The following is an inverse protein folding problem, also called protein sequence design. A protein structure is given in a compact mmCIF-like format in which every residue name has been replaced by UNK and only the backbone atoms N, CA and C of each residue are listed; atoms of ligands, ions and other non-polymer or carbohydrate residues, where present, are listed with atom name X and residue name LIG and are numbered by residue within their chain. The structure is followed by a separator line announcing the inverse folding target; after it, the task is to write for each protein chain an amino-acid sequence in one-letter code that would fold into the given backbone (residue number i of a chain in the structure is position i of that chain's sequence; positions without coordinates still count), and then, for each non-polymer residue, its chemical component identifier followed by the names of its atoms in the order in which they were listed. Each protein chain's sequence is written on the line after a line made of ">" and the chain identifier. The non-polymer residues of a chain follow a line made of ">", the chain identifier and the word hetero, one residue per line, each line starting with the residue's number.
data_IF_120192885149
#
_entry.id   IF_120192885149
#
_cell.length_a   1.000
_cell.length_b   1.000
_cell.length_c   1.000
_cell.angle_alpha   90.00
_cell.angle_beta   90.00
_cell.angle_gamma   90.00
#
_symmetry.space_group_name_H-M   'P 1'
#
loop_
_entity.id
_entity.type
_entity.pdbx_description
1 polymer ?
#
# COMPACT_ATOMS: atom_id res chain seq x y z
N UNK A 1 -54.32 -14.89 -3.84
CA UNK A 1 -52.67 -14.72 -4.51
C UNK A 1 -52.03 -13.60 -3.55
N UNK A 2 -51.48 -13.90 -2.50
CA UNK A 2 -50.86 -13.08 -1.41
C UNK A 2 -49.64 -12.76 -2.75
N UNK A 3 -49.35 -11.37 -2.73
CA UNK A 3 -47.98 -11.07 -2.93
C UNK A 3 -47.14 -11.15 -1.75
N UNK A 4 -46.32 -12.10 -1.51
CA UNK A 4 -45.46 -11.79 -0.42
C UNK A 4 -44.30 -11.01 -1.15
N UNK A 5 -44.36 -9.95 -0.52
CA UNK A 5 -43.18 -8.88 -0.77
C UNK A 5 -41.85 -9.16 -0.37
N UNK A 6 -41.20 -10.03 -1.48
CA UNK A 6 -39.89 -10.85 -0.85
C UNK A 6 -38.91 -10.05 -0.35
N UNK A 7 -38.19 -10.28 0.64
CA UNK A 7 -36.71 -9.43 0.87
C UNK A 7 -35.99 -9.16 -0.63
N UNK A 8 -35.72 -9.83 -1.57
CA UNK A 8 -35.18 -10.09 -2.39
C UNK A 8 -35.15 -8.74 -3.23
N UNK A 9 -36.20 -8.09 -3.28
CA UNK A 9 -36.18 -6.61 -3.77
C UNK A 9 -35.49 -5.62 -3.02
N UNK A 10 -35.89 -5.49 -1.80
CA UNK A 10 -35.19 -4.90 -0.61
C UNK A 10 -33.71 -4.89 -0.50
N UNK A 11 -33.12 -6.50 -0.15
CA UNK A 11 -31.52 -6.75 -0.42
C UNK A 11 -30.92 -5.91 -1.39
N UNK A 12 -31.26 -5.37 -2.69
CA UNK A 12 -30.17 -5.05 -3.29
C UNK A 12 -30.07 -3.44 -3.03
N UNK A 13 -31.02 -3.16 -2.91
CA UNK A 13 -30.61 -1.16 -2.27
C UNK A 13 -29.82 -1.47 -1.05
N UNK A 14 -30.29 -2.44 -0.16
CA UNK A 14 -29.43 -2.28 0.74
C UNK A 14 -27.74 -2.99 1.07
N UNK A 15 -27.80 -3.76 -0.08
CA UNK A 15 -26.39 -4.14 -0.58
C UNK A 15 -25.70 -3.06 -1.11
N UNK A 16 -26.10 -1.73 -2.22
CA UNK A 16 -26.03 -0.69 -2.54
C UNK A 16 -25.28 0.07 -1.21
N UNK A 17 -26.32 0.21 -0.53
CA UNK A 17 -26.15 1.31 0.43
C UNK A 17 -24.74 0.99 1.60
N UNK A 18 -25.03 -0.51 2.04
CA UNK A 18 -23.57 -0.78 2.38
C UNK A 18 -22.44 -1.26 1.63
N UNK A 19 -22.73 -1.53 0.31
CA UNK A 19 -21.29 -1.57 -0.60
C UNK A 19 -20.82 0.13 -0.66
N UNK A 20 -21.49 0.91 -0.77
CA UNK A 20 -21.08 2.51 -0.63
C UNK A 20 -20.57 2.79 0.81
N UNK A 21 -21.10 2.77 2.06
CA UNK A 21 -20.56 3.00 3.25
C UNK A 21 -19.01 2.02 3.27
N UNK A 22 -19.15 0.94 3.36
CA UNK A 22 -17.52 -0.07 3.00
C UNK A 22 -16.56 0.82 1.96
N UNK A 23 -16.95 1.48 1.16
CA UNK A 23 -16.37 1.63 0.16
C UNK A 23 -15.64 2.86 0.75
N UNK A 24 -16.53 4.02 1.17
CA UNK A 24 -16.07 5.27 2.22
C UNK A 24 -15.09 5.02 2.98
N UNK A 25 -15.28 4.19 4.08
CA UNK A 25 -14.68 3.65 5.26
C UNK A 25 -12.91 2.80 4.62
N UNK A 26 -13.00 2.26 3.37
CA UNK A 26 -12.20 1.52 2.59
C UNK A 26 -11.06 2.52 2.28
N UNK A 27 -11.78 3.68 1.62
CA UNK A 27 -10.75 4.91 1.06
C UNK A 27 -10.02 5.54 2.17
N UNK A 28 -10.97 6.38 3.47
CA UNK A 28 -10.15 6.58 4.26
C UNK A 28 -9.56 6.55 4.58
N UNK A 29 -9.27 4.64 5.31
CA UNK A 29 -7.95 3.91 5.56
C UNK A 29 -6.66 3.82 4.71
N UNK A 30 -6.94 3.69 3.62
CA UNK A 30 -5.57 3.38 2.54
C UNK A 30 -4.36 4.55 2.58
N UNK A 31 -3.29 4.05 3.08
CA UNK A 31 -2.34 4.77 2.96
C UNK A 31 -1.03 4.53 1.74
N UNK A 32 -1.23 3.36 1.45
CA UNK A 32 0.00 2.91 0.33
C UNK A 32 -0.55 2.99 -0.68
N UNK A 33 -2.07 2.42 -1.03
CA UNK A 33 -2.69 2.21 -2.36
C UNK A 33 -2.65 3.95 -2.83
N UNK A 34 -3.03 4.78 -2.14
CA UNK A 34 -3.37 6.56 -2.73
C UNK A 34 -2.30 6.40 -3.68
N UNK A 35 -0.99 6.44 -3.44
CA UNK A 35 0.18 6.83 -4.39
C UNK A 35 1.09 6.00 -5.55
N UNK A 36 -0.11 4.76 -5.44
CA UNK A 36 -0.13 3.86 -6.37
C UNK A 36 -0.49 4.24 -7.96
N UNK A 37 0.47 3.57 -8.66
CA UNK A 37 -0.26 4.32 -10.36
C UNK A 37 -1.67 2.75 -10.32
N UNK A 38 -2.82 3.14 -9.93
CA UNK A 38 -3.77 2.54 -10.07
C UNK A 38 -3.69 1.92 -11.90
N UNK A 39 -4.67 0.62 -11.98
CA UNK A 39 -4.75 0.22 -13.19
C UNK A 39 -6.29 -0.18 -13.08
N UNK A 40 -6.80 -0.13 -14.13
CA UNK A 40 -8.74 -0.74 -14.58
C UNK A 40 -8.61 -2.38 -13.88
N UNK A 41 -10.06 -2.26 -13.30
CA UNK A 41 -9.99 -4.33 -13.49
C UNK A 41 -10.41 -4.62 -14.86
N UNK A 42 -9.78 -5.46 -15.41
CA UNK A 42 -10.21 -6.18 -16.71
C UNK A 42 -11.97 -6.85 -16.48
N UNK A 43 -12.47 -5.73 -17.35
CA UNK A 43 -14.13 -6.16 -17.26
C UNK A 43 -14.07 -6.81 -18.84
N UNK A 44 -14.27 -8.42 -18.76
CA UNK A 44 -14.82 -8.89 -19.87
C UNK A 44 -13.43 -9.34 -20.69
N UNK A 45 -12.59 -9.20 -20.54
CA UNK A 45 -11.39 -9.12 -21.26
C UNK A 45 -10.95 -10.64 -21.78
N UNK A 46 -11.56 -11.33 -21.06
CA UNK A 46 -10.88 -12.95 -20.72
C UNK A 46 -9.89 -13.08 -20.08
N UNK A 47 -8.88 -12.40 -19.85
CA UNK A 47 -7.76 -12.30 -18.97
C UNK A 47 -7.98 -11.93 -17.29
N UNK A 48 -7.83 -12.51 -16.33
CA UNK A 48 -7.42 -12.15 -14.80
C UNK A 48 -6.35 -11.58 -14.70
N UNK A 49 -5.52 -11.17 -15.52
CA UNK A 49 -4.09 -10.14 -15.23
C UNK A 49 -4.16 -8.87 -15.64
N UNK A 50 -3.47 -8.19 -14.95
CA UNK A 50 -3.83 -6.80 -14.56
C UNK A 50 -2.44 -6.49 -15.69
N UNK A 51 -2.01 -5.33 -16.73
CA UNK A 51 -0.50 -5.16 -17.13
C UNK A 51 -0.34 -3.95 -17.18
N UNK A 52 0.74 -3.28 -16.70
CA UNK A 52 1.36 -2.37 -17.12
C UNK A 52 2.37 -2.28 -18.09
N UNK A 53 2.65 -0.75 -19.02
CA UNK A 53 3.89 -0.92 -20.01
C UNK A 53 4.52 -0.14 -19.04
N UNK A 54 5.99 -0.67 -19.23
CA UNK A 54 6.98 0.05 -18.90
C UNK A 54 7.94 0.45 -20.41
N UNK A 55 8.64 1.37 -20.30
CA UNK A 55 9.79 2.03 -21.72
C UNK A 55 10.70 1.99 -20.89
N UNK A 56 12.04 1.47 -21.82
CA UNK A 56 13.14 1.93 -21.00
C UNK A 56 13.90 3.15 -21.00
N UNK A 57 14.62 3.24 -19.74
CA UNK A 57 14.75 4.23 -18.89
C UNK A 57 15.80 5.33 -20.14
N UNK A 58 16.06 6.74 -20.17
CA UNK A 58 16.47 7.09 -20.48
C UNK A 58 18.16 6.95 -21.29
N UNK A 59 18.91 6.85 -22.01
CA UNK A 59 20.58 6.88 -22.18
C UNK A 59 20.81 7.78 -22.98
N UNK A 60 22.10 8.10 -22.47
CA UNK A 60 22.63 9.03 -23.43
C UNK A 60 24.17 8.14 -24.31
N UNK A 61 24.00 6.91 -24.33
CA UNK A 61 24.81 6.11 -25.22
C UNK A 61 24.46 6.00 -26.59
N UNK A 62 23.34 6.80 -27.12
CA UNK A 62 23.10 6.70 -28.36
C UNK A 62 23.24 8.10 -29.33
N UNK A 63 23.78 9.01 -28.44
CA UNK A 63 23.85 10.65 -28.75
C UNK A 63 25.06 11.29 -29.44
N UNK A 64 25.02 10.91 -31.26
CA UNK A 64 25.97 11.74 -31.87
C UNK A 64 25.98 12.95 -31.82
N UNK A 65 27.36 13.57 -32.26
CA UNK A 65 27.58 14.36 -32.93
C UNK A 65 27.52 14.51 -33.87
N UNK A 66 26.48 15.75 -34.73
CA UNK A 66 26.31 15.74 -36.02
C UNK A 66 27.29 16.46 -36.38
N UNK A 67 28.30 16.00 -37.22
CA UNK A 67 29.34 16.47 -37.84
C UNK A 67 29.51 16.70 -39.01
N UNK A 68 28.99 16.03 -39.83
CA UNK A 68 28.72 16.33 -41.10
C UNK A 68 27.33 16.59 -41.31
N UNK A 69 26.57 17.75 -42.17
CA UNK A 69 25.47 18.26 -42.98
C UNK A 69 25.16 16.97 -43.84
N UNK A 70 23.71 16.65 -43.64
CA UNK A 70 22.86 16.06 -44.38
C UNK A 70 23.44 14.26 -44.06
N UNK A 71 24.14 13.68 -43.24
CA UNK A 71 24.56 12.29 -42.80
C UNK A 71 23.72 12.17 -41.87
N UNK A 72 22.73 11.14 -42.40
CA UNK A 72 21.64 10.19 -41.28
C UNK A 72 23.03 9.79 -40.16
N UNK A 73 22.48 10.10 -38.79
CA UNK A 73 23.18 9.08 -37.47
C UNK A 73 22.91 8.41 -37.87
N UNK A 74 24.19 7.33 -37.25
CA UNK A 74 24.53 5.64 -37.12
C UNK A 74 23.96 5.30 -35.82
N UNK A 75 24.15 6.29 -35.00
CA UNK A 75 23.31 5.53 -33.39
C UNK A 75 21.60 5.47 -33.21
N UNK A 76 20.94 5.13 -33.93
CA UNK A 76 19.67 4.58 -33.49
C UNK A 76 19.39 3.85 -32.54
N UNK A 77 18.53 4.68 -31.62
CA UNK A 77 18.12 3.46 -30.31
C UNK A 77 17.07 3.23 -30.77
N UNK A 78 16.58 2.06 -30.60
CA UNK A 78 14.99 1.14 -30.55
C UNK A 78 14.44 1.49 -29.71
N UNK A 79 12.97 2.04 -29.29
CA UNK A 79 12.55 1.92 -28.12
C UNK A 79 12.31 0.72 -27.74
N UNK A 80 12.55 0.16 -26.47
CA UNK A 80 12.28 -1.19 -25.99
C UNK A 80 10.87 -0.99 -25.08
N UNK A 81 9.46 -1.93 -25.09
CA UNK A 81 8.71 -1.74 -24.29
C UNK A 81 8.30 -3.20 -23.17
N UNK A 82 8.35 -2.42 -22.19
CA UNK A 82 8.75 -4.01 -21.20
C UNK A 82 6.88 -3.94 -20.66
N UNK A 83 6.58 -5.03 -20.40
CA UNK A 83 5.29 -5.74 -19.65
C UNK A 83 5.34 -5.76 -18.53
N UNK A 84 4.81 -5.46 -17.40
CA UNK A 84 4.62 -5.87 -16.15
C UNK A 84 3.16 -6.85 -15.69
N UNK A 85 3.35 -7.75 -15.84
CA UNK A 85 2.21 -8.39 -15.34
C UNK A 85 1.80 -8.92 -14.07
N UNK A 86 0.49 -7.93 -13.53
CA UNK A 86 -0.04 -9.26 -11.80
C UNK A 86 -1.64 -9.59 -12.24
N UNK A 87 -1.50 -10.95 -11.69
CA UNK A 87 -2.83 -11.62 -11.87
C UNK A 87 -3.33 -11.15 -10.55
N UNK A 88 -5.03 -11.40 -10.83
CA UNK A 88 -5.68 -10.43 -10.18
C UNK A 88 -6.18 -11.50 -9.31
N UNK A 89 -5.98 -11.59 -7.72
CA UNK A 89 -6.65 -12.18 -6.71
C UNK A 89 -7.79 -12.00 -6.37
N UNK A 90 -8.96 -12.89 -5.32
CA UNK A 90 -9.65 -12.69 -5.31
C UNK A 90 -9.98 -13.23 -3.22
N UNK A 91 -9.79 -11.86 -2.98
CA UNK A 91 -9.87 -11.85 -1.40
C UNK A 91 -11.29 -11.35 -0.78
N UNK A 92 -11.62 -12.00 0.41
CA UNK A 92 -12.81 -11.95 1.31
C UNK A 92 -13.10 -12.32 2.58
N UNK A 93 -13.94 -11.52 3.40
CA UNK A 93 -14.00 -12.00 4.64
C UNK A 93 -15.45 -11.92 5.11
N UNK A 94 -15.92 -13.06 6.15
CA UNK A 94 -17.23 -13.04 6.40
C UNK A 94 -17.56 -13.05 8.07
N UNK A 95 -18.23 -11.73 8.65
CA UNK A 95 -18.39 -12.24 9.49
C UNK A 95 -19.93 -12.56 10.26
N UNK A 96 -20.48 -13.71 10.96
CA UNK A 96 -22.01 -14.22 11.37
C UNK A 96 -22.09 -13.60 12.30
N UNK A 97 -23.30 -13.51 12.50
CA UNK A 97 -23.89 -12.32 13.76
C UNK A 97 -25.20 -13.61 14.10
N UNK A 98 -25.77 -14.37 15.26
CA UNK A 98 -26.36 -14.69 15.89
C UNK A 98 -28.22 -14.79 16.19
N UNK A 99 -28.83 -14.35 15.14
CA UNK A 99 -30.82 -13.74 15.87
C UNK A 99 -30.67 -13.60 17.24
N UNK A 100 -30.09 -14.48 18.34
CA UNK A 100 -30.41 -14.31 19.49
C UNK A 100 -29.49 -13.11 20.15
N UNK A 101 -28.02 -12.73 19.65
CA UNK A 101 -27.55 -11.66 19.88
C UNK A 101 -28.49 -10.63 19.18
N UNK A 102 -28.86 -10.37 17.72
CA UNK A 102 -29.83 -9.55 17.31
C UNK A 102 -31.17 -9.36 18.14
N UNK A 103 -31.22 -9.99 18.62
CA UNK A 103 -32.63 -10.18 19.86
C UNK A 103 -32.59 -9.35 20.47
N UNK A 104 -31.31 -9.64 21.59
CA UNK A 104 -30.95 -9.43 22.76
C UNK A 104 -29.87 -7.73 22.76
N UNK A 105 -29.47 -7.44 21.92
CA UNK A 105 -28.88 -6.19 21.60
C UNK A 105 -29.30 -4.94 21.65
N UNK A 106 -28.72 -4.17 21.87
CA UNK A 106 -29.01 -2.45 22.80
C UNK A 106 -28.24 -1.58 21.11
N UNK A 107 -27.68 -2.23 19.96
CA UNK A 107 -26.80 -1.70 19.04
C UNK A 107 -27.21 -2.81 17.91
N UNK A 108 -26.91 -2.01 16.52
CA UNK A 108 -26.97 -2.32 15.44
C UNK A 108 -25.82 -3.32 15.28
N UNK A 109 -25.71 -4.17 15.52
CA UNK A 109 -24.15 -5.16 15.30
C UNK A 109 -24.01 -5.47 13.86
N UNK A 110 -25.40 -5.39 12.30
CA UNK A 110 -24.81 -5.31 10.96
C UNK A 110 -24.10 -4.09 10.95
N UNK A 111 -24.51 -2.66 11.26
CA UNK A 111 -23.80 -1.72 10.74
C UNK A 111 -22.34 -2.13 11.31
N UNK A 112 -22.02 -2.13 12.74
CA UNK A 112 -20.74 -2.39 12.91
C UNK A 112 -20.03 -3.33 12.19
N UNK A 113 -20.64 -4.37 12.21
CA UNK A 113 -19.73 -5.42 11.01
C UNK A 113 -19.32 -5.03 9.93
N UNK A 114 -20.68 -4.22 9.12
CA UNK A 114 -19.78 -3.55 8.05
C UNK A 114 -18.91 -2.33 7.75
N UNK A 115 -18.73 -1.71 8.85
CA UNK A 115 -17.65 -0.47 9.13
C UNK A 115 -16.21 -1.51 10.12
N UNK A 116 -16.15 -2.74 10.29
CA UNK A 116 -15.28 -3.75 11.09
C UNK A 116 -14.36 -4.08 9.50
N UNK A 117 -15.41 -4.70 9.04
CA UNK A 117 -14.95 -5.25 7.35
C UNK A 117 -14.46 -4.58 6.28
N UNK A 118 -15.10 -3.28 6.49
CA UNK A 118 -14.57 -1.87 5.48
C UNK A 118 -12.83 -1.77 5.82
N UNK A 119 -13.06 -1.59 7.18
CA UNK A 119 -11.41 -1.34 8.23
C UNK A 119 -10.68 -2.78 7.74
N UNK A 120 -10.74 -3.82 8.03
CA UNK A 120 -9.90 -5.14 7.41
C UNK A 120 -9.51 -4.75 5.98
N UNK A 121 -10.92 -4.50 5.45
CA UNK A 121 -10.19 -4.86 3.72
C UNK A 121 -9.42 -3.60 3.54
N UNK A 122 -9.03 -2.51 4.15
CA UNK A 122 -8.03 -1.48 4.14
C UNK A 122 -7.18 -1.70 4.46
N UNK A 123 -7.07 -2.50 5.74
CA UNK A 123 -5.49 -2.77 6.06
C UNK A 123 -5.11 -3.70 5.35
N UNK A 124 -5.61 -4.79 4.77
CA UNK A 124 -5.43 -6.09 3.73
C UNK A 124 -5.14 -5.30 2.57
N UNK A 125 -5.42 -4.92 2.21
CA UNK A 125 -5.22 -3.80 0.67
C UNK A 125 -3.68 -3.60 0.93
N UNK A 126 -3.38 -2.89 2.14
CA UNK A 126 -2.16 -2.32 2.41
C UNK A 126 -1.07 -3.49 3.02
N UNK A 127 -1.60 -4.36 3.59
CA UNK A 127 -0.67 -5.46 3.28
C UNK A 127 -0.30 -5.81 2.26
N UNK A 128 -0.96 -6.47 0.97
CA UNK A 128 -1.00 -6.66 0.09
C UNK A 128 0.25 -5.65 -0.36
N UNK A 129 0.02 -4.83 -0.57
CA UNK A 129 1.07 -3.67 -1.13
C UNK A 129 2.73 -3.60 -0.53
N UNK A 130 2.41 -3.72 1.25
CA UNK A 130 3.35 -3.93 1.25
C UNK A 130 4.09 -4.74 1.34
N UNK A 131 3.34 -6.21 1.16
CA UNK A 131 4.33 -7.53 0.70
C UNK A 131 5.00 -7.44 -0.52
N UNK A 132 4.27 -6.82 -1.22
CA UNK A 132 4.88 -6.61 -2.59
C UNK A 132 6.31 -5.53 -3.05
N UNK A 133 6.52 -4.89 -2.44
CA UNK A 133 7.31 -3.83 -1.75
C UNK A 133 8.34 -4.09 -1.19
N UNK A 134 8.02 -5.05 -0.09
CA UNK A 134 9.49 -5.85 0.42
C UNK A 134 9.97 -6.80 -0.03
N UNK A 135 8.78 -7.04 -1.01
CA UNK A 135 9.78 -8.78 -1.76
C UNK A 135 10.94 -8.58 -2.44
N UNK A 136 11.66 -9.79 -2.47
CA UNK A 136 12.87 -9.47 -3.24
C UNK A 136 12.82 -9.56 -4.66
N UNK A 137 12.56 -8.25 -4.82
CA UNK A 137 12.64 -7.87 -6.51
C UNK A 137 14.37 -7.68 -7.04
N UNK A 138 14.36 -7.99 -8.42
CA UNK A 138 15.27 -7.72 -8.64
C UNK A 138 16.01 -6.39 -9.12
N UNK A 139 17.08 -5.93 -8.74
CA UNK A 139 17.08 -4.09 -9.04
C UNK A 139 16.93 -3.09 -7.96
N UNK A 140 15.72 -3.96 -6.47
CA UNK A 140 15.69 -3.41 -5.57
C UNK A 140 16.75 -2.33 -4.42
N UNK A 141 16.25 -1.45 -4.69
CA UNK A 141 17.64 -0.28 -3.31
C UNK A 141 17.24 -0.92 -2.23
N UNK A 142 18.38 -1.23 -1.07
CA UNK A 142 18.03 -1.11 0.17
C UNK A 142 18.98 -0.83 0.96
N UNK A 143 18.91 0.11 2.12
CA UNK A 143 19.66 0.72 2.99
C UNK A 143 19.58 0.45 4.50
N UNK A 144 20.68 -0.01 5.19
CA UNK A 144 20.88 -0.19 6.42
C UNK A 144 20.99 0.91 7.38
N UNK A 145 19.93 1.08 8.81
CA UNK A 145 20.01 2.58 9.00
C UNK A 145 21.38 2.29 9.99
N UNK A 146 21.90 3.40 10.30
CA UNK A 146 23.41 4.10 10.78
C UNK A 146 24.65 3.39 10.15
N UNK A 147 24.11 2.96 8.39
CA UNK A 147 25.39 2.82 7.80
C UNK A 147 25.71 1.30 8.02
N UNK A 148 24.71 0.02 8.54
CA UNK A 148 25.35 -1.17 8.65
C UNK A 148 25.58 -1.58 7.87
N UNK A 149 26.14 -2.63 7.25
CA UNK A 149 26.45 -3.46 6.01
C UNK A 149 25.71 -4.25 5.44
N UNK A 150 25.03 -4.98 6.46
CA UNK A 150 23.58 -5.73 5.34
C UNK A 150 22.51 -6.06 6.91
N UNK A 151 21.58 -6.19 6.40
CA UNK A 151 20.20 -7.01 7.08
C UNK A 151 20.71 -7.85 8.04
N UNK A 152 21.15 -8.73 8.18
CA UNK A 152 22.01 -9.88 9.53
C UNK A 152 22.67 -9.01 10.30
N UNK A 153 23.41 -7.72 9.81
CA UNK A 153 23.68 -6.66 11.10
C UNK A 153 23.32 -5.72 11.79
N UNK A 154 21.95 -5.27 11.06
CA UNK A 154 20.87 -4.47 11.67
C UNK A 154 19.79 -5.40 12.85
N UNK A 155 19.70 -7.13 12.20
CA UNK A 155 19.04 -7.84 13.08
C UNK A 155 19.62 -8.44 14.26
N UNK A 156 21.25 -8.39 14.52
CA UNK A 156 22.05 -8.81 15.46
C UNK A 156 22.61 -7.26 16.27
N UNK A 157 22.70 -6.24 15.85
CA UNK A 157 22.91 -5.23 16.20
C UNK A 157 22.40 -4.37 17.57
N UNK A 158 22.68 -4.00 18.27
CA UNK A 158 21.52 -3.31 19.48
C UNK A 158 20.63 -2.50 19.08
N UNK A 159 19.23 -2.32 19.96
CA UNK A 159 18.39 -0.78 19.41
C UNK A 159 18.57 0.16 19.16
N UNK A 160 20.41 0.22 20.27
CA UNK A 160 20.41 1.80 20.13
C UNK A 160 21.32 2.12 18.77
N UNK A 161 22.01 0.86 18.55
CA UNK A 161 22.90 0.93 17.12
C UNK A 161 22.49 0.59 15.81
N UNK A 162 21.20 0.36 16.03
CA UNK A 162 20.43 0.12 14.52
C UNK A 162 19.24 1.04 14.61
N UNK A 163 19.09 2.66 15.27
CA UNK A 163 18.11 3.08 15.17
C UNK A 163 18.15 3.96 13.82
N UNK A 164 17.23 4.59 13.20
CA UNK A 164 17.26 5.32 12.40
C UNK A 164 17.95 6.80 12.69
N UNK A 165 18.56 7.18 11.87
CA UNK A 165 19.59 8.54 11.87
C UNK A 165 18.92 9.72 10.91
N UNK A 166 18.89 10.60 10.96
CA UNK A 166 18.56 11.90 10.45
C UNK A 166 19.00 12.17 8.88
N UNK A 167 20.37 11.26 8.74
CA UNK A 167 21.40 11.30 7.57
C UNK A 167 20.68 9.86 6.98
N UNK A 168 20.48 9.26 7.30
CA UNK A 168 19.91 7.52 6.59
C UNK A 168 18.96 7.95 5.59
N UNK A 169 17.51 9.22 5.91
CA UNK A 169 16.74 9.57 4.90
C UNK A 169 17.22 10.53 3.81
N UNK A 170 18.93 10.85 3.68
CA UNK A 170 19.54 11.53 3.10
C UNK A 170 19.93 10.76 1.89
N UNK A 171 20.69 9.80 2.47
CA UNK A 171 20.83 8.41 1.61
C UNK A 171 19.79 7.98 0.90
N UNK A 172 18.54 7.67 0.94
CA UNK A 172 17.62 7.57 0.49
C UNK A 172 17.31 8.34 -0.80
N UNK A 173 17.24 9.76 -0.32
CA UNK A 173 17.00 10.44 -1.11
C UNK A 173 17.96 10.81 -2.50
N UNK A 174 19.21 10.73 -1.95
CA UNK A 174 20.50 10.56 -2.73
C UNK A 174 20.12 9.60 -3.77
N UNK A 175 20.09 8.22 -3.12
CA UNK A 175 19.56 7.01 -4.17
C UNK A 175 18.89 7.35 -5.42
N UNK A 176 17.56 7.81 -4.51
CA UNK A 176 16.12 8.06 -5.74
C UNK A 176 16.58 9.02 -6.73
N UNK A 177 17.56 9.95 -6.24
CA UNK A 177 17.76 10.99 -6.82
C UNK A 177 18.42 10.42 -8.40
N UNK A 178 19.78 9.39 -7.88
CA UNK A 178 20.90 9.55 -8.67
C UNK A 178 19.96 8.30 -9.66
N UNK A 179 18.38 7.64 -9.55
CA UNK A 179 17.83 7.17 -10.51
C UNK A 179 17.37 7.41 -11.44
N UNK A 180 17.34 9.14 -11.13
CA UNK A 180 16.57 9.84 -11.40
C UNK A 180 14.74 9.86 -11.48
N UNK A 181 14.45 9.50 -10.44
CA UNK A 181 12.84 8.93 -9.88
C UNK A 181 12.17 10.41 -9.89
N UNK A 182 10.99 10.16 -10.24
CA UNK A 182 10.07 11.17 -10.39
C UNK A 182 9.86 11.43 -9.14
N UNK A 183 9.17 12.31 -8.64
CA UNK A 183 8.79 12.88 -7.51
C UNK A 183 6.96 12.80 -7.38
N UNK A 184 6.52 12.92 -6.22
CA UNK A 184 4.97 12.98 -6.15
C UNK A 184 4.95 14.54 -5.27
N UNK A 185 3.92 15.06 -6.34
CA UNK A 185 4.05 16.63 -5.97
C UNK A 185 4.89 17.34 -5.48
N UNK A 186 6.51 17.44 -6.41
CA UNK A 186 7.26 17.73 -5.88
C UNK A 186 8.43 17.42 -4.43
N UNK A 187 7.58 16.00 -3.71
CA UNK A 187 8.18 15.27 -3.27
C UNK A 187 8.21 13.98 -3.12
N UNK A 188 9.35 13.41 -2.43
CA UNK A 188 9.29 11.51 -2.77
C UNK A 188 8.13 11.58 -1.17
N UNK A 189 7.82 10.24 -1.23
CA UNK A 189 6.80 9.80 -0.47
C UNK A 189 7.60 8.58 0.70
N UNK A 190 7.97 9.09 1.62
CA UNK A 190 8.34 8.58 3.09
C UNK A 190 7.13 7.63 3.99
N UNK A 191 7.41 6.20 3.63
CA UNK A 191 6.40 5.62 4.99
C UNK A 191 6.95 4.71 6.02
N UNK A 192 6.49 5.28 7.57
CA UNK A 192 6.98 4.81 8.47
C UNK A 192 6.32 4.32 9.52
N UNK A 193 6.90 3.24 10.24
CA UNK A 193 6.17 2.82 11.35
C UNK A 193 5.91 3.75 12.81
N UNK A 194 5.06 4.12 13.41
CA UNK A 194 4.59 5.00 14.32
C UNK A 194 5.96 5.12 15.67
N UNK A 195 6.61 3.67 15.84
CA UNK A 195 7.78 4.02 16.28
C UNK A 195 9.24 4.37 15.48
N UNK A 196 9.37 4.19 14.78
CA UNK A 196 10.70 4.82 13.63
C UNK A 196 10.37 6.40 13.67
N UNK A 197 8.98 6.12 13.52
CA UNK A 197 8.47 8.21 13.38
C UNK A 197 8.89 9.07 14.64
N UNK A 198 8.61 7.91 15.82
CA UNK A 198 9.24 8.61 17.10
C UNK A 198 11.01 8.75 17.51
N UNK A 199 11.31 7.92 17.00
CA UNK A 199 13.01 8.18 17.07
C UNK A 199 13.08 8.98 16.01
N UNK A 200 12.69 9.23 14.85
CA UNK A 200 13.46 10.01 13.93
C UNK A 200 13.20 11.44 14.49
N UNK A 201 11.96 11.72 15.19
CA UNK A 201 11.30 13.03 15.82
C UNK A 201 12.21 13.68 17.15
N UNK A 202 12.99 12.53 17.49
CA UNK A 202 13.80 12.79 18.94
C UNK A 202 14.75 13.27 18.10
N UNK A 203 15.74 13.40 16.74
CA UNK A 203 16.70 13.42 16.19
C UNK A 203 16.99 14.77 16.21
N UNK A 204 18.22 15.60 17.11
CA UNK A 204 18.35 16.68 16.82
C UNK A 204 18.09 17.48 15.32
N UNK A 205 18.49 16.96 14.50
CA UNK A 205 18.24 17.24 13.05
C UNK A 205 16.83 17.42 12.31
N UNK A 206 16.03 16.62 13.24
CA UNK A 206 14.93 17.07 12.74
C UNK A 206 13.76 18.18 13.57
N UNK A 207 14.10 18.49 14.67
CA UNK A 207 14.16 18.92 15.57
C UNK A 207 14.24 20.75 15.10
N UNK A 208 15.69 20.37 15.19
CA UNK A 208 15.64 22.04 14.50
C UNK A 208 15.18 22.18 12.81
N UNK A 209 14.85 21.50 11.94
CA UNK A 209 14.29 21.37 10.70
C UNK A 209 12.86 21.87 10.78
N UNK A 210 12.35 21.10 11.88
CA UNK A 210 10.67 21.47 12.35
C UNK A 210 10.75 23.20 12.49
N UNK A 211 11.89 23.71 13.49
CA UNK A 211 11.32 24.86 13.98
C UNK A 211 11.53 25.71 12.87
N UNK A 212 11.70 25.48 11.63
CA UNK A 212 11.80 26.18 10.95
C UNK A 212 10.70 26.06 9.51
N UNK A 213 9.80 25.04 9.94
CA UNK A 213 8.62 24.92 8.79
C UNK A 213 7.40 25.63 9.66
N UNK A 214 6.95 25.87 8.88
CA UNK A 214 5.28 26.14 9.05
C UNK A 214 3.92 25.21 9.86
N UNK A 215 3.74 25.53 10.53
CA UNK A 215 2.85 24.72 11.92
C UNK A 215 1.52 24.10 10.98
N UNK A 216 1.28 24.33 9.52
CA UNK A 216 0.37 24.09 8.79
C UNK A 216 0.11 22.66 8.51
N UNK A 217 1.46 22.02 8.30
CA UNK A 217 1.42 20.59 8.07
C UNK A 217 1.12 19.72 9.33
N UNK A 218 1.12 19.93 10.20
CA UNK A 218 1.00 19.00 11.59
C UNK A 218 -0.64 18.10 11.46
N UNK A 219 -1.74 19.18 11.50
CA UNK A 219 -2.54 18.80 11.36
C UNK A 219 -3.56 17.11 10.37
N UNK A 220 -2.65 17.15 9.47
CA UNK A 220 -3.33 15.83 8.31
C UNK A 220 -2.86 14.51 8.38
N UNK A 221 -2.06 14.40 9.71
CA UNK A 221 -1.37 12.93 9.88
C UNK A 221 0.08 12.85 9.12
N UNK A 222 0.61 14.08 8.49
CA UNK A 222 1.78 14.57 8.17
C UNK A 222 2.39 14.57 8.84
N UNK A 223 3.64 13.51 9.81
CA UNK A 223 4.81 13.50 10.82
C UNK A 223 5.80 15.15 10.07
N UNK A 224 6.17 15.55 8.82
CA UNK A 224 6.55 16.57 8.60
C UNK A 224 7.41 16.25 7.15
N UNK A 225 8.31 17.17 6.88
CA UNK A 225 8.72 17.09 5.04
C UNK A 225 10.24 17.14 5.99
N UNK A 226 11.08 16.53 5.39
CA UNK A 226 12.65 16.42 5.66
C UNK A 226 13.36 16.03 4.31
N UNK A 227 14.38 16.72 4.13
CA UNK A 227 15.61 16.25 2.81
C UNK A 227 14.67 16.13 1.34
N UNK A 228 13.03 16.33 1.21
CA UNK A 228 12.50 16.27 -0.11
C UNK A 228 11.64 15.04 0.21
N UNK A 229 11.45 14.91 1.30
CA UNK A 229 10.64 13.17 1.50
C UNK A 229 9.42 13.71 2.39
N UNK A 230 8.45 13.71 2.19
CA UNK A 230 6.94 13.49 2.88
C UNK A 230 6.74 12.72 3.75
N UNK A 231 6.62 12.66 4.98
CA UNK A 231 7.00 11.20 5.52
C UNK A 231 4.96 11.12 6.20
N UNK A 232 4.82 9.69 6.15
CA UNK A 232 3.42 9.19 6.48
C UNK A 232 3.62 8.18 7.54
N UNK A 233 2.63 8.32 8.50
CA UNK A 233 2.79 7.15 9.43
C UNK A 233 1.90 6.30 9.25
N UNK A 234 1.95 4.79 9.47
CA UNK A 234 1.40 3.83 8.84
C UNK A 234 1.18 3.03 10.23
N UNK A 235 -0.48 2.17 10.28
CA UNK A 235 0.06 0.86 11.34
C UNK A 235 -0.09 -0.42 11.09
N UNK A 236 -0.03 -0.18 9.71
CA UNK A 236 0.44 -1.74 8.91
C UNK A 236 1.88 -1.95 9.52
N UNK A 237 1.81 -3.16 10.08
CA UNK A 237 3.45 -3.52 10.59
C UNK A 237 4.44 -3.95 9.75
N UNK A 238 5.15 -3.39 9.90
CA UNK A 238 6.70 -3.37 8.62
C UNK A 238 7.76 -4.21 9.39
N UNK A 239 7.38 -5.42 10.34
CA UNK A 239 8.10 -5.69 11.00
C UNK A 239 8.51 -7.12 10.60
N UNK A 240 10.27 -7.66 10.80
CA UNK A 240 10.60 -8.67 10.49
C UNK A 240 11.30 -9.38 11.67
N UNK A 241 11.79 -10.38 11.73
CA UNK A 241 11.99 -11.25 12.50
C UNK A 241 13.86 -11.11 13.21
N UNK A 242 14.15 -10.14 12.13
CA UNK A 242 15.73 -9.71 12.25
C UNK A 242 16.57 -11.14 11.43
N UNK A 243 16.19 -11.81 11.42
CA UNK A 243 16.64 -13.40 10.38
C UNK A 243 16.63 -13.62 8.79
N UNK A 244 14.88 -13.00 8.70
CA UNK A 244 14.76 -13.80 7.39
C UNK A 244 14.17 -12.35 6.63
N UNK A 245 14.53 -11.56 5.95
CA UNK A 245 14.41 -10.73 5.03
C UNK A 245 13.46 -10.89 4.27
N UNK A 246 12.28 -9.81 4.15
CA UNK A 246 11.34 -9.86 3.36
C UNK A 246 10.01 -10.57 4.21
N UNK A 247 10.37 -11.18 5.37
CA UNK A 247 8.81 -11.76 6.47
C UNK A 247 8.51 -11.04 7.02
N UNK A 248 7.21 -10.52 7.50
CA UNK A 248 6.91 -9.42 8.39
C UNK A 248 5.86 -10.06 9.40
N UNK A 249 6.65 -10.13 10.57
CA UNK A 249 5.31 -10.53 11.51
C UNK A 249 5.32 -9.33 12.55
N UNK A 250 4.17 -9.46 13.30
CA UNK A 250 3.88 -8.17 14.51
C UNK A 250 4.41 -8.29 15.53
N UNK A 251 5.72 -9.93 15.77
CA UNK A 251 7.07 -9.56 16.62
C UNK A 251 7.66 -9.31 16.05
N UNK A 252 8.19 -8.93 15.67
CA UNK A 252 9.73 -8.73 14.84
C UNK A 252 10.44 -7.31 15.12
N UNK A 253 11.18 -7.49 15.40
CA UNK A 253 12.44 -6.12 15.76
C UNK A 253 12.49 -5.11 14.91
N UNK A 254 13.24 -5.88 13.49
CA UNK A 254 13.88 -5.17 12.95
C UNK A 254 12.27 -4.10 11.85
N UNK A 255 12.12 -2.84 11.77
CA UNK A 255 11.33 -2.30 10.84
C UNK A 255 11.61 -1.71 9.94
N UNK A 256 11.29 -2.24 8.23
CA UNK A 256 11.24 -1.60 7.20
C UNK A 256 10.38 -0.07 7.15
N UNK A 257 10.78 0.57 6.66
CA UNK A 257 10.74 2.25 5.99
C UNK A 257 10.60 2.18 4.46
N UNK A 258 9.90 2.30 3.62
CA UNK A 258 9.77 2.52 2.10
C UNK A 258 9.85 4.17 2.21
N UNK A 259 10.82 4.79 0.73
CA UNK A 259 11.04 5.32 0.62
C UNK A 259 10.38 5.42 -1.15
N UNK A 260 9.50 5.97 -1.74
CA UNK A 260 9.06 6.05 -3.16
C UNK A 260 8.84 7.50 -3.75
N UNK A 261 8.79 7.32 -5.23
CA UNK A 261 8.38 8.23 -6.01
C UNK A 261 7.83 7.57 -6.69
N UNK A 262 6.99 8.67 -7.93
CA UNK A 262 5.90 8.27 -8.83
C UNK A 262 6.31 6.49 -9.44
N UNK A 263 5.42 5.99 -9.63
CA UNK A 263 5.29 4.87 -10.59
C UNK A 263 6.14 3.83 -10.48
N UNK A 264 6.55 3.60 -9.07
CA UNK A 264 7.56 2.88 -8.11
C UNK A 264 6.81 1.58 -8.13
N UNK A 265 5.21 1.52 -8.24
CA UNK A 265 4.37 0.39 -7.70
C UNK A 265 3.15 0.34 -8.40
N UNK A 266 2.42 -0.26 -9.12
CA UNK A 266 0.78 -0.20 -9.49
C UNK A 266 0.20 -0.94 -8.62
N UNK A 267 -1.19 -1.27 -8.39
CA UNK A 267 -2.20 -1.53 -8.01
C UNK A 267 -3.62 -1.67 -8.96
N UNK A 268 -4.33 -2.67 -8.45
CA UNK A 268 -5.51 -2.48 -8.83
C UNK A 268 -6.73 -2.07 -8.38
N UNK A 269 -7.43 -0.94 -9.14
CA UNK A 269 -8.42 0.51 -9.01
C UNK A 269 -9.22 -0.27 -7.93
N UNK A 270 -9.32 -0.51 -6.67
CA UNK A 270 -10.13 -0.73 -5.68
C UNK A 270 -11.33 0.21 -5.69
N UNK A 271 -11.47 1.12 -6.08
CA UNK A 271 -12.59 2.33 -5.99
C UNK A 271 -13.52 2.16 -7.27
N UNK A 272 -12.86 0.80 -7.85
CA UNK A 272 -13.83 1.13 -9.39
C UNK A 272 -15.03 0.64 -9.25
N UNK A 273 -15.80 1.27 -9.82
CA UNK A 273 -17.27 1.01 -9.87
C UNK A 273 -17.61 0.05 -10.66
N UNK A 274 -16.57 -1.09 -11.26
CA UNK A 274 -16.83 -1.87 -11.63
C UNK A 274 -17.10 -3.36 -10.64
N UNK A 275 -18.07 -4.22 -11.57
CA UNK A 275 -18.80 -5.13 -11.31
C UNK A 275 -17.76 -6.42 -10.47
N UNK A 276 -16.41 -6.19 -10.78
CA UNK A 276 -15.39 -6.61 -9.51
C UNK A 276 -14.95 -5.65 -8.66
N UNK A 277 -15.57 -4.72 -8.26
CA UNK A 277 -15.21 -3.90 -6.97
C UNK A 277 -15.56 -4.53 -5.51
N UNK A 278 -15.25 -4.00 -4.60
CA UNK A 278 -15.65 -4.52 -3.22
C UNK A 278 -17.29 -4.29 -3.38
N UNK A 279 -17.56 -5.55 -2.67
CA UNK A 279 -18.89 -5.46 -2.72
C UNK A 279 -18.91 -6.67 -1.53
N UNK A 280 -20.15 -5.91 -0.63
CA UNK A 280 -20.97 -6.66 0.71
C UNK A 280 -21.81 -7.42 0.21
N UNK A 281 -21.94 -8.38 0.58
CA UNK A 281 -22.94 -9.56 0.83
C UNK A 281 -23.90 -9.52 2.25
N UNK A 282 -25.07 -9.30 2.44
CA UNK A 282 -25.77 -9.52 3.66
C UNK A 282 -26.63 -10.45 3.46
N UNK A 283 -26.19 -11.55 4.00
CA UNK A 283 -27.40 -12.68 3.64
C UNK A 283 -28.57 -12.52 5.14
N UNK A 284 -29.73 -12.61 5.08
CA UNK A 284 -30.35 -12.82 6.10
C UNK A 284 -31.67 -13.52 5.53
N UNK A 285 -31.96 -14.84 6.33
CA UNK A 285 -32.44 -15.47 5.56
C UNK A 285 -32.68 -17.35 5.16
N UNK A 286 -33.59 -17.71 5.44
CA UNK A 286 -33.58 -19.27 5.44
C UNK A 286 -32.57 -19.74 4.50
N UNK A 287 -31.68 -20.64 4.39
CA UNK A 287 -30.57 -21.32 3.22
C UNK A 287 -30.15 -22.35 3.50
N UNK A 288 -29.85 -23.27 2.81
CA UNK A 288 -29.23 -24.71 2.41
C UNK A 288 -28.46 -24.94 3.87
N UNK A 289 -27.26 -23.73 4.09
CA UNK A 289 -26.81 -24.13 5.66
C UNK A 289 -27.12 -23.57 6.79
N UNK A 290 -28.13 -22.86 6.73
CA UNK A 290 -29.14 -22.58 7.66
C UNK A 290 -30.38 -22.17 7.35
N UNK A 291 -31.27 -23.75 7.33
CA UNK A 291 -32.84 -23.56 7.13
C UNK A 291 -33.71 -22.64 8.21
N UNK A 292 -32.93 -22.75 9.41
CA UNK A 292 -33.84 -21.82 10.60
C UNK A 292 -33.63 -20.54 10.58
N UNK A 293 -32.75 -20.18 9.72
CA UNK A 293 -32.47 -18.40 10.24
C UNK A 293 -32.05 -18.24 10.86
N UNK A 294 -30.51 -19.02 11.72
CA UNK A 294 -29.96 -18.76 13.21
C UNK A 294 -29.12 -17.55 13.10
N UNK A 295 -28.45 -16.95 11.88
CA UNK A 295 -27.44 -16.40 11.57
C UNK A 295 -27.83 -15.44 10.37
N UNK A 296 -27.56 -13.82 10.74
CA UNK A 296 -27.16 -13.01 9.93
C UNK A 296 -25.78 -13.19 8.84
N UNK A 297 -25.53 -13.22 8.07
CA UNK A 297 -23.66 -13.08 7.41
C UNK A 297 -23.46 -11.77 6.96
N UNK A 298 -22.63 -11.07 7.09
CA UNK A 298 -21.88 -10.00 6.33
C UNK A 298 -20.60 -10.43 6.33
N UNK A 299 -20.37 -10.64 4.50
CA UNK A 299 -19.42 -10.87 3.92
C UNK A 299 -19.20 -9.75 3.11
N UNK A 300 -17.53 -9.33 2.98
CA UNK A 300 -16.90 -8.73 1.60
C UNK A 300 -16.22 -9.51 0.93
N UNK A 301 -16.34 -8.87 -0.70
CA UNK A 301 -15.23 -9.64 -1.52
C UNK A 301 -14.97 -8.64 -2.66
N UNK A 302 -14.05 -8.55 -2.79
CA UNK A 302 -13.15 -7.88 -3.45
C UNK A 302 -11.53 -8.62 -4.56
N UNK A 303 -11.57 -8.23 -5.87
CA UNK A 303 -10.22 -8.33 -6.52
C UNK A 303 -9.11 -7.12 -6.32
N UNK A 304 -8.12 -7.90 -6.16
CA UNK A 304 -6.88 -7.24 -5.78
C UNK A 304 -6.06 -7.22 -6.10
N UNK A 305 -4.60 -6.81 -6.82
CA UNK A 305 -3.40 -7.24 -7.57
C UNK A 305 -2.35 -5.91 -7.34
N UNK A 306 -1.16 -6.44 -6.82
CA UNK A 306 -0.48 -5.26 -6.49
C UNK A 306 0.85 -5.72 -7.30
N UNK A 307 1.81 -4.43 -7.77
CA UNK A 307 3.00 -5.22 -8.56
C UNK A 307 4.44 -4.38 -8.36
N UNK A 308 5.37 -4.70 -8.22
CA UNK A 308 6.45 -3.65 -8.13
C UNK A 308 6.58 -3.76 -9.83
N UNK A 309 6.51 -1.70 -10.34
CA UNK A 309 6.63 -1.61 -11.84
C UNK A 309 8.18 -1.23 -12.23
N UNK A 310 8.63 -0.45 -11.04
CA UNK A 310 9.75 -0.02 -11.22
C UNK A 310 10.88 0.33 -9.69
N UNK A 311 11.69 -0.84 -10.12
CA UNK A 311 12.23 -1.40 -8.34
C UNK A 311 13.26 -0.28 -8.19
N UNK A 312 13.52 0.40 -9.02
CA UNK A 312 14.79 1.40 -8.80
C UNK A 312 13.87 2.65 -7.87
N UNK A 313 13.02 2.89 -8.48
CA UNK A 313 12.04 3.71 -7.79
C UNK A 313 11.77 4.26 -6.16
N UNK A 314 12.17 3.11 -5.48
CA UNK A 314 12.09 2.77 -4.48
C UNK A 314 13.17 2.58 -3.49
N UNK A 315 13.33 3.21 -2.24
CA UNK A 315 14.07 2.49 -1.21
C UNK A 315 13.48 2.01 -0.26
N UNK A 316 13.92 0.43 0.15
CA UNK A 316 13.19 -0.09 1.79
C UNK A 316 14.64 0.15 2.47
N UNK A 317 14.60 0.64 3.65
CA UNK A 317 14.94 0.77 4.38
C UNK A 317 15.03 0.32 5.98
N UNK A 318 15.79 -0.57 6.83
CA UNK A 318 15.40 -1.67 7.46
C UNK A 318 16.53 -0.68 9.02
N UNK A 319 15.60 -0.76 10.03
CA UNK A 319 16.48 -0.46 11.44
C UNK A 319 15.60 -0.85 12.67
N UNK A 320 16.16 -0.77 13.68
CA UNK A 320 15.62 -1.00 14.90
C UNK A 320 14.97 0.18 15.58
N UNK A 321 14.09 0.35 16.93
CA UNK A 321 13.17 1.32 17.44
C UNK A 321 14.30 1.04 19.08
N UNK A 322 14.51 2.32 19.26
CA UNK A 322 14.07 2.32 20.55
C UNK A 322 13.26 2.85 21.89
N UNK A 323 12.12 2.71 21.39
CA UNK A 323 10.56 2.35 21.61
C UNK A 323 10.42 1.37 22.02
N UNK A 324 10.39 1.14 23.80
CA UNK A 324 9.95 -0.03 24.26
C UNK A 324 8.78 -0.17 24.75
#
# INVERSE_FOLDING_TARGET
>A
MAVETGTSGISTQFQRYFSKELLDYIVESLQLVQFAQKAPLPAKSGSKTIRWFRFDEPSTGAIETLSNEGVKPTGERALSLENVDADLVQYGQVISITDILQLTELFSHVEQAVKVTGQDAALHADKIVRNELGSNVTGKQTRMANGLADYAAVGAASAADAVVEFNDFLDCTTQLRKNNTPMIGGNYVGVVSPEVASDLMKTSGWQNAASYSAVESLYKGEIGRLWGIRFLQTTVPFLSDGSTQHTYDSSGTVHSSFVFGQNAYGVSDVASQSPYGPSVYVTDGASKDDPLNQKTVVGYKSFYAAKTLQPKYYVEMYSKTNFS
#
